data_IF_493521669915
#
_entry.id   IF_493521669915
#
_cell.length_a   1.000
_cell.length_b   1.000
_cell.length_c   1.000
_cell.angle_alpha   90.00
_cell.angle_beta   90.00
_cell.angle_gamma   90.00
#
_symmetry.space_group_name_H-M   'P 1'
#
loop_
_entity.id
_entity.type
_entity.pdbx_description
1 polymer ?
#
# COMPACT_ATOMS: atom_id res chain seq x y z
N UNK A 1 1.54 -3.62 -16.32
CA UNK A 1 2.22 -4.87 -16.65
C UNK A 1 3.57 -4.03 -17.22
N UNK A 2 4.80 -6.03 -16.56
CA UNK A 2 6.18 -5.50 -17.24
C UNK A 2 6.42 -5.05 -18.61
N UNK A 3 6.84 -4.49 -19.13
CA UNK A 3 7.09 -4.05 -20.31
C UNK A 3 7.58 -5.36 -21.08
N UNK A 4 7.27 -5.69 -22.31
CA UNK A 4 7.78 -6.73 -22.90
C UNK A 4 8.58 -6.54 -23.48
N UNK A 5 9.85 -7.49 -23.24
CA UNK A 5 11.43 -7.44 -24.13
C UNK A 5 11.48 -7.36 -25.81
N UNK A 6 12.11 -6.65 -25.85
CA UNK A 6 12.12 -6.26 -27.13
C UNK A 6 13.59 -7.08 -27.99
N UNK A 7 13.66 -7.71 -27.43
CA UNK A 7 15.01 -9.07 -27.36
C UNK A 7 14.11 -10.27 -27.36
N UNK A 8 14.65 -11.25 -28.54
CA UNK A 8 14.29 -12.67 -28.47
C UNK A 8 15.35 -13.28 -27.33
N UNK A 9 15.21 -14.86 -27.21
CA UNK A 9 16.19 -15.42 -26.80
C UNK A 9 17.45 -16.28 -27.50
N UNK A 10 17.16 -15.94 -28.99
CA UNK A 10 18.04 -16.04 -29.89
C UNK A 10 19.02 -14.74 -29.85
N UNK A 11 18.26 -13.72 -29.94
CA UNK A 11 19.44 -12.33 -29.98
C UNK A 11 19.98 -12.56 -29.06
N UNK A 12 19.61 -12.66 -27.91
CA UNK A 12 20.29 -12.50 -26.59
C UNK A 12 21.63 -13.64 -26.37
N UNK A 13 21.48 -14.62 -26.72
CA UNK A 13 22.18 -15.96 -27.46
C UNK A 13 23.60 -15.17 -28.19
N UNK A 14 23.15 -14.65 -29.32
CA UNK A 14 23.65 -14.01 -30.73
C UNK A 14 24.81 -12.81 -29.78
N UNK A 15 24.14 -11.99 -29.15
CA UNK A 15 24.75 -10.63 -28.69
C UNK A 15 25.52 -11.01 -27.14
N UNK A 16 25.63 -12.07 -26.45
CA UNK A 16 26.33 -12.85 -25.31
C UNK A 16 27.84 -13.21 -26.21
N UNK A 17 27.14 -13.95 -27.17
CA UNK A 17 28.95 -14.39 -28.39
C UNK A 17 29.57 -13.09 -28.98
N UNK A 18 28.67 -12.31 -29.52
CA UNK A 18 29.87 -11.26 -30.03
C UNK A 18 29.91 -10.41 -29.52
N UNK A 19 29.79 -10.32 -27.70
CA UNK A 19 30.65 -9.28 -27.01
C UNK A 19 31.31 -9.90 -25.93
N UNK A 20 32.19 -8.62 -25.36
CA UNK A 20 33.40 -8.89 -24.27
C UNK A 20 33.24 -8.64 -23.20
N UNK A 21 32.30 -7.71 -22.65
CA UNK A 21 31.51 -6.71 -21.79
C UNK A 21 29.91 -6.87 -21.61
N UNK A 22 29.72 -7.06 -20.67
CA UNK A 22 27.94 -7.15 -20.35
C UNK A 22 26.89 -5.39 -20.90
N UNK A 23 28.21 -4.78 -21.22
CA UNK A 23 27.75 -3.29 -21.40
C UNK A 23 27.29 -3.35 -23.07
N UNK A 24 28.16 -4.02 -23.53
CA UNK A 24 28.19 -4.08 -25.22
C UNK A 24 27.02 -5.31 -25.25
N UNK A 25 26.60 -6.33 -24.65
CA UNK A 25 25.80 -6.99 -24.96
C UNK A 25 24.32 -6.04 -24.81
N UNK A 26 24.34 -5.00 -23.89
CA UNK A 26 22.81 -4.58 -23.78
C UNK A 26 22.62 -3.54 -25.04
N UNK A 27 23.93 -2.92 -25.88
CA UNK A 27 23.64 -1.91 -26.07
C UNK A 27 23.60 -2.55 -27.90
N UNK A 28 23.84 -3.99 -27.62
CA UNK A 28 23.57 -4.82 -29.08
C UNK A 28 22.12 -5.25 -29.16
N UNK A 29 21.65 -5.54 -28.03
CA UNK A 29 20.38 -5.56 -27.50
C UNK A 29 19.51 -4.09 -27.65
N UNK A 30 19.65 -2.98 -27.89
CA UNK A 30 19.05 -1.86 -28.34
C UNK A 30 18.84 -1.13 -26.27
N UNK A 31 19.54 -1.53 -25.49
CA UNK A 31 19.14 -1.31 -24.58
C UNK A 31 19.89 -0.40 -23.54
N UNK A 32 19.79 0.55 -22.95
CA UNK A 32 20.93 1.12 -22.01
C UNK A 32 21.55 0.46 -20.79
N UNK A 33 23.34 0.30 -21.05
CA UNK A 33 22.94 -0.69 -19.76
C UNK A 33 23.38 0.19 -18.53
N UNK A 34 23.14 -0.99 -17.65
CA UNK A 34 22.76 -0.23 -15.81
C UNK A 34 23.07 -1.26 -15.20
N UNK A 35 22.01 -1.90 -14.33
CA UNK A 35 22.03 -3.05 -13.38
C UNK A 35 22.37 -4.36 -14.64
N UNK A 36 23.13 -5.13 -14.41
CA UNK A 36 22.84 -6.35 -15.12
C UNK A 36 22.40 -7.41 -14.60
N UNK A 37 21.56 -7.26 -13.32
CA UNK A 37 20.84 -8.42 -12.98
C UNK A 37 19.88 -8.75 -13.94
N UNK A 38 18.83 -8.30 -14.20
CA UNK A 38 17.70 -9.32 -15.51
C UNK A 38 18.60 -9.57 -16.48
N UNK A 39 19.74 -9.00 -17.10
CA UNK A 39 19.96 -9.59 -18.10
C UNK A 39 20.79 -11.29 -17.48
N UNK A 40 21.52 -10.89 -16.59
CA UNK A 40 22.34 -12.25 -16.16
C UNK A 40 21.10 -13.59 -15.95
N UNK A 41 19.95 -12.79 -15.37
CA UNK A 41 18.76 -13.73 -15.05
C UNK A 41 18.65 -14.33 -16.15
N UNK A 42 18.50 -13.64 -17.69
CA UNK A 42 18.35 -14.01 -18.54
C UNK A 42 19.04 -15.26 -19.67
N UNK A 43 20.45 -14.54 -19.32
CA UNK A 43 21.35 -15.25 -19.51
C UNK A 43 21.33 -16.65 -19.24
N UNK A 44 21.28 -16.91 -17.85
CA UNK A 44 21.54 -17.92 -16.86
C UNK A 44 20.42 -19.08 -17.24
N UNK A 45 18.89 -18.13 -18.22
CA UNK A 45 18.10 -18.91 -18.32
C UNK A 45 17.96 -19.28 -19.76
N UNK A 46 18.64 -18.99 -20.59
CA UNK A 46 18.75 -19.24 -21.97
C UNK A 46 19.93 -20.49 -22.21
N UNK A 47 20.84 -20.73 -20.81
CA UNK A 47 22.06 -21.38 -20.91
C UNK A 47 23.18 -20.64 -21.95
N UNK A 48 22.75 -18.97 -22.53
CA UNK A 48 24.30 -18.67 -23.47
C UNK A 48 25.42 -19.09 -22.78
N UNK A 49 26.51 -19.10 -23.42
CA UNK A 49 27.73 -19.32 -22.75
C UNK A 49 28.26 -18.02 -23.06
N UNK A 50 28.33 -17.51 -21.83
CA UNK A 50 29.00 -16.17 -21.40
C UNK A 50 30.06 -16.36 -20.10
N UNK A 51 30.85 -17.48 -20.05
CA UNK A 51 32.40 -18.03 -19.36
C UNK A 51 33.18 -16.89 -19.95
N UNK A 52 33.27 -16.14 -20.93
CA UNK A 52 34.41 -15.13 -21.68
C UNK A 52 33.86 -13.88 -21.22
N UNK A 53 32.75 -13.34 -20.45
CA UNK A 53 32.54 -12.30 -20.23
C UNK A 53 33.01 -12.18 -18.95
N UNK A 54 33.18 -11.20 -18.40
CA UNK A 54 33.99 -10.92 -16.69
C UNK A 54 32.28 -10.64 -16.26
N UNK A 55 32.09 -11.41 -15.22
CA UNK A 55 30.58 -11.10 -14.34
C UNK A 55 29.89 -11.12 -14.73
N UNK A 56 29.13 -11.84 -16.15
CA UNK A 56 28.16 -12.34 -16.71
C UNK A 56 27.70 -13.68 -16.18
N UNK A 57 28.52 -14.15 -15.12
CA UNK A 57 27.92 -15.69 -14.77
C UNK A 57 28.13 -15.34 -12.87
N UNK A 58 28.28 -14.21 -12.82
CA UNK A 58 28.13 -13.56 -11.26
C UNK A 58 27.16 -13.41 -11.00
N UNK A 59 26.24 -14.55 -10.18
CA UNK A 59 24.50 -13.91 -10.02
C UNK A 59 23.99 -12.62 -9.50
N UNK A 60 24.87 -11.65 -9.33
CA UNK A 60 24.98 -9.71 -8.96
C UNK A 60 25.28 -9.90 -7.25
N UNK A 61 25.70 -8.73 -6.95
CA UNK A 61 25.80 -8.39 -5.97
C UNK A 61 24.61 -8.35 -5.36
N UNK A 62 23.82 -9.07 -4.70
CA UNK A 62 22.68 -9.42 -3.60
C UNK A 62 23.62 -9.15 -2.33
N UNK A 63 24.64 -8.49 -1.68
CA UNK A 63 25.19 -8.25 -0.45
C UNK A 63 24.70 -6.49 -0.41
N UNK A 64 23.69 -6.03 -0.02
CA UNK A 64 23.95 -5.60 1.38
C UNK A 64 24.23 -6.51 2.38
N UNK A 65 25.05 -6.29 2.70
CA UNK A 65 25.91 -7.13 4.13
C UNK A 65 24.72 -6.81 4.71
N UNK A 66 24.16 -7.61 5.64
CA UNK A 66 23.21 -7.45 6.74
C UNK A 66 24.27 -7.44 7.58
N UNK A 67 24.25 -5.86 8.33
CA UNK A 67 25.04 -5.73 9.26
C UNK A 67 24.72 -6.36 10.51
N UNK A 68 23.75 -6.67 10.83
CA UNK A 68 22.87 -7.84 11.96
C UNK A 68 23.43 -9.64 11.48
N UNK A 69 23.89 -10.30 12.58
CA UNK A 69 23.35 -11.79 13.01
C UNK A 69 22.15 -12.33 13.27
N UNK A 70 21.90 -13.36 12.57
CA UNK A 70 20.72 -14.11 13.46
C UNK A 70 20.04 -14.47 14.42
N UNK A 71 21.43 -13.92 14.98
CA UNK A 71 20.92 -13.98 16.98
C UNK A 71 20.78 -12.43 17.09
N UNK A 72 21.44 -11.59 16.58
CA UNK A 72 20.36 -10.02 16.82
C UNK A 72 19.19 -9.78 16.27
N UNK A 73 18.67 -10.55 15.20
CA UNK A 73 17.50 -10.51 14.96
C UNK A 73 16.83 -11.43 15.48
N UNK A 74 16.89 -12.36 16.05
CA UNK A 74 16.41 -13.05 17.23
C UNK A 74 15.53 -12.69 18.29
N UNK A 75 16.71 -12.15 19.23
CA UNK A 75 16.68 -11.09 20.11
C UNK A 75 16.41 -9.81 19.99
N UNK A 76 16.58 -9.31 18.39
CA UNK A 76 15.74 -7.99 18.43
C UNK A 76 13.78 -8.56 18.23
N UNK A 77 13.62 -9.46 17.61
CA UNK A 77 12.47 -9.88 17.58
C UNK A 77 11.50 -9.88 18.96
N UNK A 78 11.99 -10.88 19.43
CA UNK A 78 11.85 -11.08 21.07
C UNK A 78 11.92 -10.12 21.98
N UNK A 79 12.71 -8.94 21.40
CA UNK A 79 12.66 -7.67 22.74
C UNK A 79 11.42 -7.12 21.90
N UNK A 80 10.69 -6.86 20.80
CA UNK A 80 10.08 -5.68 20.34
C UNK A 80 8.58 -6.29 19.97
N UNK A 81 7.75 -5.43 19.74
CA UNK A 81 6.41 -5.44 19.41
C UNK A 81 6.41 -4.63 18.04
N UNK A 82 7.42 -4.65 17.46
CA UNK A 82 7.00 -4.20 16.10
C UNK A 82 8.24 -4.38 15.14
N UNK A 83 7.46 -4.64 13.64
CA UNK A 83 8.93 -4.69 12.84
C UNK A 83 9.63 -3.45 12.53
N UNK A 84 8.98 -1.98 13.05
CA UNK A 84 10.00 -1.07 12.70
C UNK A 84 10.55 -1.08 14.01
N UNK A 85 10.16 -1.22 15.07
CA UNK A 85 11.09 -1.23 16.62
C UNK A 85 12.51 -2.06 16.24
N UNK A 86 11.74 -3.65 16.03
CA UNK A 86 13.13 -4.41 15.35
C UNK A 86 14.21 -4.06 14.91
N UNK A 87 13.61 -3.19 13.53
CA UNK A 87 14.73 -2.11 12.41
C UNK A 87 15.53 -1.12 13.43
N UNK A 88 14.83 -0.52 13.83
CA UNK A 88 15.20 0.77 15.39
C UNK A 88 16.38 -0.01 16.03
N UNK A 89 16.31 -1.24 16.47
CA UNK A 89 16.92 -1.97 17.78
C UNK A 89 17.93 -2.41 16.63
N UNK A 90 18.10 -2.79 15.52
CA UNK A 90 19.11 -3.32 14.87
C UNK A 90 19.97 -2.25 14.38
N UNK A 91 19.92 -1.15 14.45
CA UNK A 91 20.29 0.29 14.05
C UNK A 91 20.06 0.36 12.81
N UNK A 92 19.04 0.35 12.26
CA UNK A 92 18.69 0.83 10.65
C UNK A 92 17.46 2.21 10.92
N UNK A 93 17.60 2.79 9.92
CA UNK A 93 16.46 3.61 9.78
C UNK A 93 15.47 2.67 9.00
N UNK A 94 13.67 3.23 9.60
CA UNK A 94 12.66 2.68 9.11
C UNK A 94 12.65 3.23 7.33
N UNK A 95 12.82 2.06 6.30
CA UNK A 95 12.09 1.88 5.43
C UNK A 95 11.51 1.15 4.60
N UNK A 96 10.80 1.32 3.49
CA UNK A 96 9.80 0.10 2.74
C UNK A 96 10.73 -1.22 2.47
N UNK A 97 11.81 -0.55 1.86
CA UNK A 97 12.68 -1.66 1.11
C UNK A 97 13.25 -2.74 2.86
N UNK A 98 14.03 -2.06 3.65
CA UNK A 98 14.51 -2.52 4.91
C UNK A 98 13.34 -3.43 5.39
N UNK A 99 12.22 -3.15 5.62
CA UNK A 99 10.75 -3.63 6.15
C UNK A 99 10.73 -4.98 5.15
N UNK A 100 11.00 -5.05 4.17
CA UNK A 100 10.68 -6.02 3.24
C UNK A 100 11.91 -7.30 3.68
N UNK A 101 13.23 -6.64 3.70
CA UNK A 101 14.20 -7.53 3.93
C UNK A 101 14.46 -8.30 5.17
N UNK A 102 14.26 -7.62 6.24
CA UNK A 102 13.61 -7.75 7.69
C UNK A 102 12.79 -8.89 8.19
N UNK A 103 11.82 -8.85 7.65
CA UNK A 103 10.19 -9.87 7.40
C UNK A 103 10.33 -11.01 6.63
N UNK A 104 10.93 -10.81 5.34
CA UNK A 104 11.50 -12.04 4.17
C UNK A 104 12.38 -12.75 5.52
N UNK A 105 13.40 -12.14 6.21
CA UNK A 105 14.57 -12.99 6.77
C UNK A 105 14.05 -13.44 8.21
N UNK A 106 12.58 -12.50 8.75
CA UNK A 106 11.94 -13.47 10.10
C UNK A 106 11.53 -14.78 9.40
N UNK A 107 10.91 -14.85 8.25
CA UNK A 107 9.98 -15.70 8.31
C UNK A 107 11.16 -16.98 7.53
N UNK A 108 11.91 -16.67 7.53
CA UNK A 108 13.34 -17.45 6.52
C UNK A 108 13.27 -18.07 7.54
N UNK A 109 13.96 -17.69 9.24
CA UNK A 109 14.17 -17.93 10.50
C UNK A 109 13.06 -18.69 11.36
N UNK A 110 11.78 -19.04 10.75
CA UNK A 110 10.63 -19.24 11.78
C UNK A 110 10.47 -18.41 13.00
N UNK A 111 10.99 -17.45 13.38
CA UNK A 111 10.64 -16.70 14.36
C UNK A 111 9.69 -15.87 14.37
N UNK A 112 8.92 -16.76 15.94
CA UNK A 112 7.14 -15.88 16.66
C UNK A 112 7.13 -14.61 16.80
N UNK A 113 6.38 -14.27 15.62
CA UNK A 113 5.75 -12.65 16.08
C UNK A 113 4.57 -12.35 16.46
N UNK A 114 4.47 -13.23 16.79
CA UNK A 114 2.28 -13.55 17.57
C UNK A 114 1.93 -11.95 18.15
N UNK A 115 3.02 -11.51 19.52
CA UNK A 115 3.34 -10.41 20.12
C UNK A 115 2.98 -9.26 19.59
N UNK A 116 3.53 -9.33 18.13
CA UNK A 116 3.71 -7.78 17.47
C UNK A 116 2.29 -7.18 17.44
N UNK A 117 2.19 -6.12 17.53
CA UNK A 117 0.75 -5.30 17.87
C UNK A 117 0.14 -4.04 17.29
N UNK A 118 0.93 -4.68 16.00
CA UNK A 118 0.54 -3.56 14.05
C UNK A 118 -0.67 -3.55 14.45
N UNK A 119 -0.71 -2.80 12.86
CA UNK A 119 -1.84 -2.10 12.66
C UNK A 119 -2.78 -3.47 12.23
N UNK A 120 -2.50 -4.62 11.25
CA UNK A 120 -2.93 -5.63 11.30
C UNK A 120 -3.69 -6.46 13.09
N UNK A 121 -2.26 -6.63 13.59
CA UNK A 121 -3.14 -7.34 15.34
C UNK A 121 -4.32 -7.16 15.75
N UNK A 122 -5.10 -5.76 15.03
CA UNK A 122 -6.59 -5.57 15.52
C UNK A 122 -6.98 -5.27 14.25
N UNK A 123 -7.03 -6.03 13.45
CA UNK A 123 -7.52 -6.22 12.15
C UNK A 123 -8.57 -7.31 12.18
N UNK A 124 -9.55 -7.49 12.37
CA UNK A 124 -10.63 -8.61 12.56
C UNK A 124 -10.75 -8.49 14.26
N UNK A 125 -10.09 -7.99 14.88
CA UNK A 125 -11.03 -7.81 16.68
C UNK A 125 -11.33 -6.51 16.66
N UNK A 126 -12.39 -6.70 17.39
CA UNK A 126 -13.71 -5.54 17.85
C UNK A 126 -13.05 -5.68 19.82
N UNK A 127 -12.77 -4.06 19.74
CA UNK A 127 -12.19 -3.81 20.95
C UNK A 127 -13.74 -3.82 21.98
N UNK A 128 -14.29 -4.39 22.59
CA UNK A 128 -15.78 -4.22 23.15
C UNK A 128 -15.33 -3.45 24.43
N UNK A 129 -15.82 -2.28 24.81
CA UNK A 129 -15.97 -1.77 25.68
C UNK A 129 -15.40 0.02 25.65
N UNK A 130 -14.94 0.53 23.99
CA UNK A 130 -14.51 1.86 23.63
C UNK A 130 -16.05 2.35 23.17
N UNK A 131 -16.76 3.10 24.42
CA UNK A 131 -18.18 3.32 24.33
C UNK A 131 -17.77 4.82 23.17
N UNK A 132 -18.90 4.10 22.08
CA UNK A 132 -19.12 5.19 20.94
C UNK A 132 -19.16 6.82 21.43
N UNK A 133 -18.64 8.00 20.90
CA UNK A 133 -18.87 9.38 21.36
C UNK A 133 -20.96 9.54 21.07
N UNK A 134 -21.50 9.96 21.99
CA UNK A 134 -22.23 10.38 21.85
C UNK A 134 -23.12 11.06 20.52
N UNK A 135 -24.20 10.75 19.95
CA UNK A 135 -24.78 11.32 18.51
C UNK A 135 -24.42 12.92 19.12
N UNK A 136 -25.10 13.24 19.90
CA UNK A 136 -25.80 14.29 20.57
C UNK A 136 -24.57 15.38 20.91
N UNK A 137 -23.25 14.64 21.47
CA UNK A 137 -21.82 15.18 21.20
C UNK A 137 -21.37 15.51 20.03
N UNK A 138 -22.40 15.12 18.54
CA UNK A 138 -21.00 15.07 17.08
C UNK A 138 -22.34 15.60 16.87
N UNK A 139 -23.40 16.22 16.88
CA UNK A 139 -24.02 16.37 15.95
C UNK A 139 -24.50 18.28 16.49
N UNK A 140 -23.62 18.79 16.18
CA UNK A 140 -23.60 20.05 17.06
C UNK A 140 -22.66 21.00 15.76
N UNK A 141 -22.46 22.35 16.42
CA UNK A 141 -21.85 23.35 14.89
C UNK A 141 -20.43 22.79 16.30
N UNK A 142 -19.45 22.88 14.89
CA UNK A 142 -17.89 22.99 15.72
C UNK A 142 -17.83 21.79 16.11
N UNK A 143 -18.56 20.59 15.44
CA UNK A 143 -17.72 19.04 16.13
C UNK A 143 -16.14 19.02 15.75
N UNK A 144 -16.04 18.48 16.43
CA UNK A 144 -14.52 18.10 16.06
C UNK A 144 -14.50 16.47 15.47
N UNK A 145 -15.27 15.91 15.28
CA UNK A 145 -16.34 14.58 14.41
C UNK A 145 -16.04 14.95 13.02
N UNK A 146 -14.01 14.69 12.43
CA UNK A 146 -14.23 14.72 10.66
C UNK A 146 -14.42 13.57 10.32
N UNK A 147 -14.76 12.58 10.62
CA UNK A 147 -15.34 11.46 9.79
C UNK A 147 -17.09 11.23 9.11
N UNK A 148 -16.91 12.29 7.66
CA UNK A 148 -17.65 11.98 7.12
C UNK A 148 -18.71 10.80 7.18
N UNK A 149 -17.52 9.88 6.13
CA UNK A 149 -18.17 8.21 5.98
C UNK A 149 -18.43 8.12 7.20
N UNK A 150 -18.13 8.06 8.78
CA UNK A 150 -18.35 6.94 9.65
C UNK A 150 -19.44 7.51 10.15
N UNK A 151 -19.59 9.04 9.95
CA UNK A 151 -20.98 9.93 10.65
C UNK A 151 -22.42 9.20 9.91
N UNK A 152 -22.09 9.19 8.14
CA UNK A 152 -22.66 8.86 7.99
C UNK A 152 -23.67 7.40 8.02
N UNK A 153 -22.44 6.65 8.24
CA UNK A 153 -22.67 4.77 9.00
C UNK A 153 -23.95 5.10 10.08
N UNK A 154 -23.38 5.74 10.80
CA UNK A 154 -23.76 6.00 12.33
C UNK A 154 -25.06 6.59 12.14
N UNK A 155 -25.42 7.75 11.28
CA UNK A 155 -26.76 8.31 11.27
C UNK A 155 -27.90 7.35 10.70
N UNK A 156 -27.54 5.89 9.70
CA UNK A 156 -28.16 5.41 9.24
C UNK A 156 -28.43 4.29 10.00
N UNK A 157 -27.41 3.66 10.78
CA UNK A 157 -27.83 2.42 11.53
C UNK A 157 -28.89 2.86 13.13
N UNK A 158 -28.69 4.42 13.22
CA UNK A 158 -29.12 4.94 14.69
C UNK A 158 -30.93 5.02 13.88
N UNK A 159 -31.03 4.94 12.41
CA UNK A 159 -32.48 5.57 11.72
C UNK A 159 -32.66 6.78 11.90
N UNK A 160 -31.61 7.44 12.11
CA UNK A 160 -31.74 8.72 11.77
C UNK A 160 -31.89 10.15 10.06
N UNK A 161 -30.85 8.57 9.50
CA UNK A 161 -31.12 9.39 8.00
C UNK A 161 -31.60 8.03 7.34
N UNK A 162 -32.19 7.89 6.13
CA UNK A 162 -32.05 6.94 5.52
C UNK A 162 -31.26 6.07 4.94
N UNK A 163 -30.99 5.27 4.40
CA UNK A 163 -29.95 4.55 3.75
C UNK A 163 -29.71 4.51 1.73
N UNK A 164 -30.39 5.57 1.35
CA UNK A 164 -30.93 6.47 0.13
C UNK A 164 -30.51 7.67 -0.29
N UNK A 165 -30.14 8.01 -1.61
CA UNK A 165 -29.91 9.51 -1.81
C UNK A 165 -31.07 10.23 -1.73
N UNK A 166 -31.12 11.41 -0.93
CA UNK A 166 -32.27 12.54 -0.24
C UNK A 166 -32.33 13.02 -1.25
N UNK A 167 -32.10 13.17 -2.28
CA UNK A 167 -32.37 13.91 -3.98
C UNK A 167 -33.06 13.08 -4.68
N UNK A 168 -32.33 12.07 -5.38
CA UNK A 168 -33.33 11.04 -6.29
C UNK A 168 -33.51 10.17 -5.88
N UNK A 169 -33.62 9.45 -4.52
CA UNK A 169 -34.08 8.37 -3.67
C UNK A 169 -33.45 6.95 -4.79
N UNK A 170 -32.12 7.13 -5.20
CA UNK A 170 -31.57 5.91 -5.62
C UNK A 170 -31.13 5.15 -4.24
N UNK A 171 -30.54 3.95 -4.55
CA UNK A 171 -30.68 3.21 -3.51
C UNK A 171 -29.76 2.25 -4.14
N UNK A 172 -29.67 1.72 -5.43
CA UNK A 172 -29.54 0.91 -6.13
C UNK A 172 -28.68 1.14 -7.04
N UNK A 173 -27.33 0.69 -7.58
CA UNK A 173 -26.84 1.26 -9.21
C UNK A 173 -26.48 -0.38 -9.41
N UNK A 174 -26.85 -1.11 -10.73
CA UNK A 174 -25.95 -2.07 -11.49
C UNK A 174 -26.38 -3.38 -10.22
N UNK A 175 -27.33 -3.56 -9.50
CA UNK A 175 -27.34 -4.34 -8.69
C UNK A 175 -26.61 -4.49 -7.92
N UNK A 176 -25.96 -3.27 -7.16
CA UNK A 176 -25.35 -2.90 -5.76
C UNK A 176 -25.97 -1.80 -5.07
N UNK A 177 -25.70 -1.83 -3.74
CA UNK A 177 -26.10 -0.44 -3.34
C UNK A 177 -25.01 0.36 -3.70
N UNK A 178 -26.28 1.75 -4.02
CA UNK A 178 -25.60 3.10 -4.38
C UNK A 178 -24.20 3.06 -3.02
N UNK A 179 -22.73 4.02 -3.69
CA UNK A 179 -22.42 4.32 -2.78
C UNK A 179 -22.97 6.05 -2.15
N UNK A 180 -23.07 6.29 -1.17
CA UNK A 180 -23.57 7.73 -0.48
C UNK A 180 -22.09 7.81 -0.05
N UNK A 181 -22.99 9.49 -0.06
CA UNK A 181 -21.84 10.55 0.57
C UNK A 181 -22.73 11.52 1.93
N UNK A 182 -21.80 11.90 2.37
CA UNK A 182 -22.55 12.84 3.26
C UNK A 182 -22.22 14.17 3.50
N UNK A 183 -23.02 14.63 2.81
CA UNK A 183 -23.23 16.47 2.32
C UNK A 183 -23.26 17.22 3.06
N UNK A 184 -22.63 18.67 4.05
CA UNK A 184 -23.26 19.43 4.76
C UNK A 184 -23.51 20.71 3.56
N UNK A 185 -24.78 20.79 3.89
CA UNK A 185 -25.79 22.09 3.35
C UNK A 185 -25.16 22.96 2.92
N UNK A 186 -24.34 23.85 4.41
CA UNK A 186 -24.00 25.31 4.25
C UNK A 186 -22.26 24.90 3.46
N UNK A 187 -21.33 23.70 3.30
CA UNK A 187 -20.21 23.83 3.38
C UNK A 187 -19.32 23.36 4.47
N UNK A 188 -19.67 23.77 5.32
CA UNK A 188 -18.97 23.65 6.54
C UNK A 188 -18.61 21.78 6.99
N UNK A 189 -17.97 21.84 6.80
CA UNK A 189 -17.78 20.64 7.48
C UNK A 189 -17.12 20.30 8.87
N UNK A 190 -17.89 21.21 10.18
CA UNK A 190 -18.00 21.22 11.24
C UNK A 190 -19.28 21.55 11.71
N UNK A 191 -20.10 21.45 11.12
CA UNK A 191 -21.23 22.00 11.38
C UNK A 191 -22.51 20.73 11.07
N UNK A 192 -22.26 19.76 12.19
CA UNK A 192 -22.55 18.06 12.08
C UNK A 192 -24.42 17.87 12.52
N UNK A 193 -24.80 19.66 12.91
CA UNK A 193 -26.26 19.82 13.11
C UNK A 193 -26.90 18.75 11.96
N UNK A 194 -28.31 17.93 12.65
CA UNK A 194 -28.61 16.72 11.89
C UNK A 194 -29.38 17.45 10.63
N UNK A 195 -30.14 19.06 10.63
CA UNK A 195 -30.46 19.75 9.37
C UNK A 195 -29.80 20.02 8.53
N UNK A 196 -28.74 20.21 8.94
CA UNK A 196 -27.48 20.42 8.51
C UNK A 196 -26.97 19.39 7.12
N UNK A 197 -27.58 18.04 7.58
CA UNK A 197 -26.95 17.05 7.09
C UNK A 197 -27.20 16.49 6.04
N UNK A 198 -26.68 15.94 4.67
CA UNK A 198 -27.81 15.43 3.68
C UNK A 198 -26.89 14.20 3.04
N UNK A 199 -27.53 13.08 2.95
CA UNK A 199 -26.90 11.66 2.21
C UNK A 199 -27.80 11.57 0.75
N UNK A 200 -26.40 11.95 0.18
CA UNK A 200 -26.48 11.87 -1.67
C UNK A 200 -25.59 10.69 -2.16
N UNK A 201 -26.20 10.56 -3.68
CA UNK A 201 -25.20 9.74 -4.03
C UNK A 201 -24.09 10.64 -5.03
N UNK A 202 -23.31 9.92 -5.49
CA UNK A 202 -21.77 10.62 -6.37
C UNK A 202 -22.88 11.69 -6.93
N UNK A 203 -23.70 11.20 -8.34
CA UNK A 203 -23.81 11.97 -8.75
C UNK A 203 -25.01 13.30 -8.16
N UNK A 204 -25.70 13.22 -7.64
CA UNK A 204 -26.65 14.81 -7.10
C UNK A 204 -25.09 15.22 -6.16
N UNK A 205 -24.28 13.75 -5.53
CA UNK A 205 -23.23 15.45 -4.87
C UNK A 205 -22.22 16.34 -5.59
N UNK A 206 -22.02 15.78 -6.65
CA UNK A 206 -21.51 16.72 -7.99
C UNK A 206 -22.24 17.81 -7.99
N UNK A 207 -23.05 18.25 -8.27
CA UNK A 207 -24.45 19.09 -8.48
C UNK A 207 -24.41 19.99 -7.52
N UNK A 208 -24.01 19.51 -6.10
CA UNK A 208 -23.76 20.73 -5.17
C UNK A 208 -22.85 21.59 -5.55
N UNK A 209 -23.05 22.81 -5.08
CA UNK A 209 -22.57 24.05 -4.61
C UNK A 209 -21.07 24.15 -3.96
N UNK A 210 -21.43 22.86 -2.74
CA UNK A 210 -20.18 22.61 -2.06
C UNK A 210 -19.45 21.56 -2.43
N UNK A 211 -19.90 21.34 -3.61
CA UNK A 211 -18.55 19.66 -4.24
C UNK A 211 -17.33 19.91 -3.87
N UNK A 212 -16.69 19.39 -3.75
CA UNK A 212 -14.94 19.85 -3.74
C UNK A 212 -14.56 21.18 -3.30
N UNK A 213 -15.38 21.79 -2.43
CA UNK A 213 -14.83 22.80 -1.53
C UNK A 213 -15.18 23.96 -2.70
N UNK A 214 -15.89 24.06 -3.71
CA UNK A 214 -16.38 25.19 -4.07
C UNK A 214 -16.71 26.41 -3.79
N UNK A 215 -17.34 26.23 -2.67
CA UNK A 215 -18.12 27.10 -1.29
C UNK A 215 -17.22 27.52 -0.24
N UNK A 216 -15.65 26.78 0.11
CA UNK A 216 -14.82 26.56 1.02
C UNK A 216 -13.49 28.15 1.05
#
# INVERSE_FOLDING_TARGET
>A
MPRARRWTDEELVAAVAASQRLSEVCHRLGIRPGRYDQLRAHIARTGADASHIPGALDPGHRNHRRRYTDEALRAAVEAEVSVYAVLRRLGYEPSGGMFRAVVAHIRALELDTTHFTGRSWARGRTFPGRRARPLADILVRGSSYRSSATLRRRLVAEGLKAARCEECGLTEWRGRPVPLQLDHVNGDHTDNRLENLRILCANCHALTDTWCGRKN
#
